data_IF_915433438728
#
_entry.id   IF_915433438728
#
_cell.length_a   1.000
_cell.length_b   1.000
_cell.length_c   1.000
_cell.angle_alpha   90.00
_cell.angle_beta   90.00
_cell.angle_gamma   90.00
#
_symmetry.space_group_name_H-M   'P 1'
#
loop_
_entity.id
_entity.type
_entity.pdbx_description
1 polymer ?
#
# COMPACT_ATOMS: atom_id res chain seq x y z
N UNK A 1 8.68 -3.69 -14.96
CA UNK A 1 7.18 -3.43 -15.55
C UNK A 1 8.01 -1.78 -16.86
N UNK A 2 7.23 -2.26 -17.86
CA UNK A 2 7.86 -1.23 -18.77
C UNK A 2 7.71 -0.04 -17.79
N UNK A 3 8.51 1.10 -18.41
CA UNK A 3 8.57 2.73 -17.95
C UNK A 3 7.96 3.58 -18.81
N UNK A 4 7.13 4.16 -17.57
CA UNK A 4 6.18 5.29 -17.90
C UNK A 4 6.78 6.14 -19.08
N UNK A 5 5.75 5.87 -20.73
CA UNK A 5 6.01 6.64 -21.86
C UNK A 5 7.43 6.55 -22.99
N UNK A 6 7.45 5.31 -22.43
CA UNK A 6 8.03 4.12 -22.98
C UNK A 6 7.57 4.09 -24.36
N UNK A 7 8.00 3.27 -25.45
CA UNK A 7 7.23 2.44 -26.48
C UNK A 7 6.92 1.31 -26.00
N UNK A 8 7.20 0.76 -24.85
CA UNK A 8 6.49 -0.73 -24.59
C UNK A 8 5.19 0.16 -23.50
N UNK A 9 5.05 1.50 -23.42
CA UNK A 9 3.85 1.46 -22.42
C UNK A 9 2.75 1.61 -23.13
N UNK A 10 2.05 0.40 -22.33
CA UNK A 10 0.74 -0.39 -22.34
C UNK A 10 0.56 -1.55 -23.37
N UNK A 11 1.88 -1.97 -23.72
CA UNK A 11 1.67 -3.66 -23.79
C UNK A 11 1.20 -4.41 -22.79
N UNK A 12 1.03 -5.52 -23.20
CA UNK A 12 0.34 -6.68 -22.23
C UNK A 12 1.73 -6.91 -21.46
N UNK A 13 1.17 -7.14 -19.86
CA UNK A 13 2.76 -7.70 -19.01
C UNK A 13 1.53 -9.28 -18.50
N UNK A 14 2.15 -9.93 -18.24
CA UNK A 14 1.77 -11.36 -17.39
C UNK A 14 1.64 -10.95 -16.28
N UNK A 15 -0.08 -10.69 -15.73
CA UNK A 15 -0.25 -10.64 -14.56
C UNK A 15 -1.12 -9.35 -14.36
N UNK A 16 -0.84 -8.16 -15.05
CA UNK A 16 -1.34 -6.97 -15.54
C UNK A 16 -1.93 -6.27 -16.16
N UNK A 17 -3.02 -5.79 -15.68
CA UNK A 17 -3.74 -5.15 -16.95
C UNK A 17 -3.21 -3.37 -16.67
N UNK A 18 -3.65 -3.02 -17.77
CA UNK A 18 -3.29 -1.57 -18.28
C UNK A 18 -4.44 -0.68 -18.09
N UNK A 19 -4.62 -0.10 -17.16
CA UNK A 19 -5.93 0.71 -16.70
C UNK A 19 -5.79 2.13 -17.24
N UNK A 20 -7.08 2.13 -18.44
CA UNK A 20 -6.97 3.34 -19.16
C UNK A 20 -8.29 4.30 -18.18
N UNK A 21 -7.35 5.43 -17.59
CA UNK A 21 -8.28 6.42 -16.55
C UNK A 21 -8.43 7.74 -17.66
N UNK A 22 -8.80 8.75 -17.37
CA UNK A 22 -8.80 10.34 -17.81
C UNK A 22 -7.24 10.69 -18.23
N UNK A 23 -6.28 10.64 -17.14
CA UNK A 23 -4.82 10.57 -17.25
C UNK A 23 -4.33 10.80 -15.31
N UNK A 24 -3.26 9.54 -15.45
CA UNK A 24 -1.95 9.07 -16.13
C UNK A 24 -2.43 7.39 -16.47
N UNK A 25 -2.89 6.94 -17.17
CA UNK A 25 -2.69 5.29 -17.02
C UNK A 25 -1.95 4.81 -16.83
N UNK A 26 -2.12 3.82 -15.71
CA UNK A 26 -1.32 2.62 -15.11
C UNK A 26 -1.47 1.21 -15.30
N UNK A 27 -0.57 0.44 -14.66
CA UNK A 27 -0.54 -0.65 -14.55
C UNK A 27 -1.06 -1.38 -13.26
N UNK A 28 -1.73 -2.44 -13.29
CA UNK A 28 -2.42 -3.27 -11.76
C UNK A 28 -2.32 -4.53 -12.08
N UNK A 29 -2.37 -5.18 -11.01
CA UNK A 29 -2.59 -6.56 -10.77
C UNK A 29 -3.62 -6.94 -11.70
N UNK A 30 -3.68 -8.13 -12.45
CA UNK A 30 -5.07 -8.38 -12.87
C UNK A 30 -5.90 -9.66 -11.85
N UNK A 31 -6.80 -9.75 -11.97
CA UNK A 31 -7.45 -10.72 -11.11
C UNK A 31 -7.18 -12.00 -10.79
N UNK A 32 -6.55 -12.85 -11.90
CA UNK A 32 -5.92 -13.93 -11.84
C UNK A 32 -4.84 -13.74 -11.39
N UNK A 33 -3.86 -12.65 -11.04
CA UNK A 33 -2.89 -12.89 -10.44
C UNK A 33 -3.23 -12.24 -8.71
N UNK A 34 -3.85 -11.17 -8.67
CA UNK A 34 -4.75 -11.38 -7.25
C UNK A 34 -5.52 -12.51 -6.87
N UNK A 35 -6.15 -13.19 -7.43
CA UNK A 35 -6.83 -14.63 -6.73
C UNK A 35 -5.39 -15.50 -6.47
N UNK A 36 -4.20 -16.03 -7.22
CA UNK A 36 -3.28 -16.41 -6.66
C UNK A 36 -2.66 -15.65 -5.43
N UNK A 37 -2.18 -14.55 -5.27
CA UNK A 37 -1.65 -13.34 -4.32
C UNK A 37 -2.15 -13.83 -3.00
N UNK A 38 -3.76 -13.70 -3.25
CA UNK A 38 -4.80 -14.00 -1.96
C UNK A 38 -4.93 -15.49 -1.65
N UNK A 39 -4.72 -16.61 -2.20
CA UNK A 39 -5.04 -17.83 -2.16
C UNK A 39 -3.78 -18.22 -1.63
N UNK A 40 -2.47 -17.73 -1.61
CA UNK A 40 -1.15 -17.84 -1.32
C UNK A 40 -1.40 -16.94 0.78
N UNK A 41 -1.39 -16.07 0.31
CA UNK A 41 -1.49 -15.50 1.80
C UNK A 41 -2.92 -15.99 2.87
N UNK A 42 -3.80 -16.90 2.18
CA UNK A 42 -4.44 -17.78 2.99
C UNK A 42 -3.92 -18.54 3.44
N UNK A 43 -3.10 -19.32 2.82
CA UNK A 43 -2.66 -20.31 3.15
C UNK A 43 -1.20 -20.41 4.20
N UNK A 44 -1.04 -19.15 4.15
CA UNK A 44 0.17 -18.81 5.18
C UNK A 44 -0.44 -18.83 6.80
N UNK A 45 -1.73 -17.42 6.23
CA UNK A 45 -2.75 -17.17 7.95
C UNK A 45 -3.15 -18.87 8.74
N UNK A 46 -3.39 -19.82 7.29
CA UNK A 46 -3.35 -20.67 7.84
C UNK A 46 -2.67 -21.71 8.37
N UNK A 47 -1.36 -21.82 8.12
CA UNK A 47 -0.67 -22.81 8.56
C UNK A 47 0.19 -21.94 9.45
N UNK A 48 0.17 -20.75 9.95
CA UNK A 48 1.51 -20.01 10.52
C UNK A 48 0.24 -19.19 11.96
N UNK A 49 -1.01 -19.41 12.03
CA UNK A 49 -1.98 -18.46 12.50
C UNK A 49 -2.25 -16.94 12.40
N UNK A 50 -3.02 -16.39 12.72
CA UNK A 50 -3.86 -15.00 12.22
C UNK A 50 -2.67 -14.35 12.29
N UNK A 51 -2.22 -13.70 13.45
CA UNK A 51 -1.73 -12.45 13.74
C UNK A 51 0.49 -12.71 12.94
N UNK A 52 0.82 -13.77 13.55
CA UNK A 52 2.25 -14.28 12.71
C UNK A 52 2.12 -14.09 11.05
N UNK A 53 1.19 -15.16 10.75
CA UNK A 53 0.53 -15.26 9.54
C UNK A 53 0.58 -14.08 8.65
N UNK A 54 -0.49 -13.30 9.14
CA UNK A 54 -0.74 -12.38 8.53
C UNK A 54 0.18 -11.02 8.25
N UNK A 55 0.83 -11.05 9.10
CA UNK A 55 1.82 -9.62 9.70
C UNK A 55 3.14 -10.30 8.57
N UNK A 56 3.31 -11.85 8.40
CA UNK A 56 4.40 -12.42 7.17
C UNK A 56 3.95 -11.88 5.82
N UNK A 57 2.81 -12.56 5.78
CA UNK A 57 2.16 -11.83 4.00
C UNK A 57 1.83 -10.77 3.67
N UNK A 58 1.54 -9.80 4.60
CA UNK A 58 0.58 -8.18 4.40
C UNK A 58 1.97 -7.87 3.40
N UNK A 59 3.46 -7.97 4.52
CA UNK A 59 5.28 -7.13 4.39
C UNK A 59 5.56 -7.56 2.88
N UNK A 60 5.01 -8.80 2.69
CA UNK A 60 5.78 -9.71 1.28
C UNK A 60 4.91 -9.12 0.04
N UNK A 61 3.26 -9.12 0.37
CA UNK A 61 2.62 -8.88 -0.50
C UNK A 61 2.95 -6.93 -1.12
N UNK A 62 2.82 -6.24 0.41
CA UNK A 62 3.49 -4.79 -0.51
C UNK A 62 4.59 -5.00 -1.12
N UNK A 63 5.91 -5.41 -0.32
CA UNK A 63 7.04 -5.30 -1.22
C UNK A 63 7.36 -6.02 -3.08
N UNK A 64 5.81 -6.90 -2.82
CA UNK A 64 5.78 -7.51 -4.12
C UNK A 64 4.52 -6.71 -5.18
N UNK A 65 4.37 -6.10 -4.78
CA UNK A 65 3.34 -4.67 -4.72
C UNK A 65 4.30 -3.85 -5.08
N UNK A 66 4.77 -2.78 -4.63
CA UNK A 66 5.60 -2.30 -4.75
C UNK A 66 6.85 -2.53 -5.89
N UNK A 67 7.13 -3.42 -6.04
CA UNK A 67 8.45 -4.12 -7.06
C UNK A 67 7.74 -4.21 -8.28
N UNK A 68 6.14 -4.53 -8.05
CA UNK A 68 6.12 -5.06 -9.58
C UNK A 68 5.26 -3.85 -10.57
N UNK A 69 5.18 -2.61 -9.49
CA UNK A 69 4.51 -1.47 -10.29
C UNK A 69 5.25 -0.35 -10.22
N UNK A 70 6.02 -0.20 -9.14
CA UNK A 70 6.94 0.80 -9.00
C UNK A 70 5.98 1.79 -8.48
N UNK A 71 4.93 1.48 -7.61
CA UNK A 71 4.25 2.34 -6.82
C UNK A 71 4.29 1.87 -5.67
N UNK A 72 4.97 3.46 -4.65
CA UNK A 72 4.63 3.01 -3.37
C UNK A 72 4.57 4.30 -2.46
N UNK A 73 5.25 4.38 -0.91
CA UNK A 73 4.86 5.79 -0.53
C UNK A 73 5.82 6.77 -1.06
N UNK A 74 5.06 7.85 -1.54
CA UNK A 74 5.34 8.90 -2.60
C UNK A 74 4.82 10.27 -2.11
N UNK A 75 5.36 11.05 -2.06
CA UNK A 75 5.48 12.39 -2.06
C UNK A 75 4.48 13.31 -2.96
N UNK A 76 3.20 13.57 -3.54
CA UNK A 76 2.85 14.53 -4.30
C UNK A 76 2.69 16.05 -3.59
N UNK A 77 3.58 16.36 -4.38
CA UNK A 77 3.87 18.20 -4.21
C UNK A 77 2.50 19.09 -4.35
N UNK A 78 1.67 18.44 -5.40
CA UNK A 78 0.27 19.49 -5.96
C UNK A 78 -0.43 19.01 -5.11
N UNK A 79 -0.72 17.90 -4.18
CA UNK A 79 -1.78 18.08 -3.20
C UNK A 79 -1.27 18.11 -1.81
N UNK A 80 0.20 18.15 -1.77
CA UNK A 80 1.06 18.46 -0.45
C UNK A 80 1.14 17.47 0.44
N UNK A 81 0.80 16.04 0.00
CA UNK A 81 0.19 14.88 0.69
C UNK A 81 1.51 13.64 0.74
N UNK A 82 1.30 12.44 1.06
CA UNK A 82 2.10 11.56 1.02
C UNK A 82 0.89 10.17 0.41
N UNK A 83 1.06 10.25 -0.36
CA UNK A 83 0.41 8.77 -1.25
C UNK A 83 1.42 7.46 -0.84
N UNK A 84 0.56 6.09 -0.83
CA UNK A 84 0.51 4.90 -0.53
C UNK A 84 -0.43 4.04 -0.91
N UNK A 85 -0.14 3.77 -2.30
CA UNK A 85 -1.19 2.70 -3.56
C UNK A 85 -1.11 1.25 -2.75
N UNK A 86 -0.25 1.03 -2.05
CA UNK A 86 0.08 -0.41 -1.68
C UNK A 86 -0.73 -0.41 0.39
N UNK A 87 -0.76 0.82 0.97
CA UNK A 87 -1.07 0.80 2.24
C UNK A 87 -2.33 -0.16 2.52
N UNK A 88 -3.13 -0.50 1.58
CA UNK A 88 -4.85 -1.07 1.86
C UNK A 88 -4.03 -2.60 2.35
N UNK A 89 -2.73 -3.25 1.85
CA UNK A 89 -2.35 -4.48 1.80
C UNK A 89 -1.96 -4.24 3.61
N UNK A 90 -1.90 -3.39 4.01
CA UNK A 90 -1.21 -3.28 5.44
C UNK A 90 -2.66 -3.38 6.61
N UNK A 91 -3.44 -2.67 6.11
CA UNK A 91 -4.64 -2.60 7.22
C UNK A 91 -5.61 -4.05 7.40
N UNK A 92 -6.28 -3.38 8.24
CA UNK A 92 -7.02 -4.62 9.26
C UNK A 92 -8.38 -4.99 8.21
N UNK A 93 -9.06 -5.50 8.57
CA UNK A 93 -10.19 -5.93 7.57
C UNK A 93 -11.09 -4.91 7.48
N UNK A 94 -11.39 -4.90 5.99
CA UNK A 94 -12.46 -4.07 5.61
C UNK A 94 -13.82 -3.50 5.96
N UNK A 95 -14.97 -3.00 5.78
CA UNK A 95 -15.98 -3.22 5.33
C UNK A 95 -16.69 -3.54 3.85
N UNK A 96 -17.28 -4.20 3.89
CA UNK A 96 -17.93 -4.57 2.79
C UNK A 96 -18.08 -3.91 1.72
N UNK A 97 -18.47 -2.24 2.02
CA UNK A 97 -18.45 -0.96 1.30
C UNK A 97 -16.80 -0.91 1.14
N UNK A 98 -15.75 -0.37 2.23
CA UNK A 98 -14.97 -0.30 1.57
C UNK A 98 -13.83 -1.37 0.84
N UNK A 99 -14.25 -2.68 0.94
CA UNK A 99 -13.39 -3.99 -0.22
C UNK A 99 -13.62 -3.12 -1.16
N UNK A 100 -15.08 -3.14 -1.29
CA UNK A 100 -15.88 -2.71 -3.16
C UNK A 100 -14.95 -1.91 -4.09
N UNK A 101 -14.29 -0.75 -3.46
CA UNK A 101 -13.77 0.16 -3.93
C UNK A 101 -12.18 -0.28 -4.19
N UNK A 102 -11.99 -1.17 -3.07
CA UNK A 102 -10.30 -1.96 -2.82
C UNK A 102 -10.18 -3.15 -3.89
N UNK A 103 -8.83 -3.40 -3.91
CA UNK A 103 -8.25 -4.58 -4.26
C UNK A 103 -8.62 -5.91 -3.97
N UNK A 104 -9.06 -6.02 -2.59
CA UNK A 104 -10.03 -7.22 -2.10
C UNK A 104 -11.24 -7.27 -2.73
N UNK A 105 -11.73 -6.37 -3.27
CA UNK A 105 -13.33 -6.79 -3.50
C UNK A 105 -13.03 -7.36 -4.84
N UNK A 106 -11.93 -7.07 -5.78
CA UNK A 106 -11.58 -7.62 -7.40
C UNK A 106 -11.72 -9.17 -7.44
N UNK A 107 -11.45 -9.85 -6.59
CA UNK A 107 -11.72 -11.05 -6.96
C UNK A 107 -12.75 -11.91 -5.46
N UNK A 108 -13.02 -12.98 -5.62
CA UNK A 108 -13.88 -13.65 -4.56
C UNK A 108 -12.63 -14.46 -3.33
N UNK A 109 -11.26 -14.60 -3.94
CA UNK A 109 -10.15 -14.65 -3.03
C UNK A 109 -9.65 -13.64 -1.92
N UNK A 110 -9.67 -12.52 -2.47
CA UNK A 110 -9.71 -11.24 -1.91
C UNK A 110 -11.05 -11.09 -0.89
N UNK A 111 -11.96 -11.10 -1.26
CA UNK A 111 -13.57 -10.87 -0.03
C UNK A 111 -13.37 -11.93 0.78
N UNK A 112 -12.95 -13.27 0.36
CA UNK A 112 -12.36 -14.41 1.22
C UNK A 112 -11.08 -14.30 2.31
N UNK A 113 -10.18 -13.49 1.90
CA UNK A 113 -9.38 -13.24 3.12
C UNK A 113 -9.09 -12.16 3.73
N UNK A 114 -10.41 -10.84 3.70
CA UNK A 114 -10.70 -9.91 3.89
C UNK A 114 -11.21 -10.30 5.16
N UNK A 115 -12.07 -11.33 5.30
CA UNK A 115 -12.75 -11.98 6.20
C UNK A 115 -11.95 -12.83 7.23
N UNK A 116 -10.46 -12.83 7.01
CA UNK A 116 -9.67 -13.45 8.00
C UNK A 116 -9.11 -12.72 8.80
N UNK A 117 -9.16 -11.31 7.88
CA UNK A 117 -8.33 -10.34 9.08
C UNK A 117 -8.98 -10.07 10.26
N UNK A 118 -8.13 -9.70 10.81
CA UNK A 118 -8.27 -8.84 12.45
C UNK A 118 -9.49 -7.83 12.41
N UNK A 119 -10.43 -7.86 12.98
CA UNK A 119 -11.31 -6.41 13.13
C UNK A 119 -10.65 -5.57 13.74
N UNK A 120 -11.07 -4.12 12.68
CA UNK A 120 -10.41 -2.78 13.16
C UNK A 120 -10.84 -2.72 14.88
N UNK A 121 -9.72 -2.64 15.50
CA UNK A 121 -10.09 -1.86 16.80
C UNK A 121 -10.58 -0.44 16.48
N UNK A 122 -11.50 -0.57 17.26
CA UNK A 122 -12.72 1.03 17.63
C UNK A 122 -11.84 1.82 16.79
N UNK A 123 -12.85 2.72 15.73
CA UNK A 123 -12.81 3.71 14.82
C UNK A 123 -11.41 4.56 15.36
N UNK A 124 -10.30 4.40 14.62
CA UNK A 124 -8.80 4.86 14.65
C UNK A 124 -9.01 5.28 13.31
N UNK A 125 -9.77 6.07 12.94
CA UNK A 125 -9.63 7.00 11.22
C UNK A 125 -9.13 5.57 10.36
N UNK A 126 -9.86 5.07 10.05
CA UNK A 126 -10.21 4.49 8.44
C UNK A 126 -9.38 5.17 7.26
N UNK A 127 -8.20 4.72 6.99
CA UNK A 127 -7.20 5.75 5.93
C UNK A 127 -8.15 5.71 4.69
N UNK A 128 -9.01 6.92 4.32
CA UNK A 128 -8.97 7.54 3.44
C UNK A 128 -7.65 8.46 3.26
N UNK A 129 -6.75 7.88 2.38
CA UNK A 129 -4.94 8.59 2.43
C UNK A 129 -5.55 10.29 1.69
N UNK A 130 -6.59 11.04 2.17
CA UNK A 130 -6.77 11.94 2.23
C UNK A 130 -6.76 13.36 3.45
N UNK A 131 -5.63 12.33 4.49
CA UNK A 131 -5.80 13.34 5.99
C UNK A 131 -4.15 14.50 5.35
N UNK A 132 -4.13 15.41 5.03
CA UNK A 132 -3.23 16.15 5.15
C UNK A 132 -2.85 16.56 6.29
N UNK A 133 -1.05 15.98 6.50
CA UNK A 133 -0.13 15.82 7.69
C UNK A 133 -0.04 17.66 7.75
N UNK A 134 -1.26 18.27 8.50
CA UNK A 134 -1.01 19.65 9.22
C UNK A 134 0.34 19.13 10.36
N UNK A 135 1.51 19.33 9.25
CA UNK A 135 2.49 19.24 9.81
C UNK A 135 2.50 20.47 11.10
N UNK A 136 2.65 19.99 12.69
CA UNK A 136 2.35 20.80 13.40
C UNK A 136 4.15 22.03 13.79
N UNK A 137 3.45 23.57 13.48
CA UNK A 137 4.55 23.83 13.24
C UNK A 137 5.08 24.56 14.84
N UNK A 138 5.74 23.56 15.57
CA UNK A 138 6.23 23.89 16.80
C UNK A 138 7.15 22.59 17.47
N UNK A 139 8.23 22.54 16.61
CA UNK A 139 9.34 22.35 17.12
C UNK A 139 11.06 23.04 17.05
N UNK A 140 10.72 24.17 17.97
CA UNK A 140 11.92 25.19 18.08
C UNK A 140 13.33 24.08 18.42
N UNK A 141 13.81 25.00 17.46
CA UNK A 141 15.11 24.54 17.32
C UNK A 141 15.86 24.40 17.93
N UNK A 142 16.20 23.09 19.32
CA UNK A 142 17.66 23.02 20.29
C UNK A 142 18.67 24.22 20.05
N UNK A 143 19.14 25.16 20.49
CA UNK A 143 20.43 25.86 20.65
C UNK A 143 21.41 24.49 20.69
N UNK A 144 22.13 24.84 19.77
CA UNK A 144 23.95 24.02 19.60
C UNK A 144 24.40 24.35 21.20
N UNK A 145 25.10 23.91 22.01
CA UNK A 145 25.87 23.90 22.48
C UNK A 145 27.18 24.66 21.85
N UNK A 146 28.06 25.86 22.11
CA UNK A 146 29.08 26.22 21.86
C UNK A 146 30.55 25.54 22.27
N UNK A 147 30.97 24.68 21.25
CA UNK A 147 32.17 24.02 21.73
C UNK A 147 33.80 24.89 21.71
N UNK A 148 33.61 25.52 22.71
CA UNK A 148 34.93 26.06 23.45
C UNK A 148 36.00 25.70 22.35
N UNK A 149 37.21 25.47 21.80
CA UNK A 149 38.62 25.31 21.21
C UNK A 149 39.31 25.86 22.57
N UNK A 150 40.17 24.53 22.70
CA UNK A 150 41.11 24.34 23.42
C UNK A 150 42.87 25.44 22.46
N UNK A 151 43.05 25.97 23.06
CA UNK A 151 44.70 26.78 22.87
C UNK A 151 45.77 25.60 23.31
N UNK A 152 46.70 25.36 22.30
CA UNK A 152 47.81 24.67 22.01
C UNK A 152 48.35 24.48 20.89
#
# INVERSE_FOLDING_TARGET
MPAPGSTQWGTVVPGLDFIHTTTPHYYDWNTEYLTRVFTAARGVIQKRGLYEGWAEARWEVYDKYYQSLLVGLHYDRSEKAWFDDAVGWLDAQGSAEEIQEHIFGRCTAGIAFNKLLPEPSSPTTSLSARHPFQGDPSVSPASRPSAARPSG
#
